data_IF_037187832706
#
_entry.id   IF_037187832706
#
_cell.length_a   1.000
_cell.length_b   1.000
_cell.length_c   1.000
_cell.angle_alpha   90.00
_cell.angle_beta   90.00
_cell.angle_gamma   90.00
#
_symmetry.space_group_name_H-M   'P 1'
#
loop_
_entity.id
_entity.type
_entity.pdbx_description
1 polymer ?
#
# COMPACT_ATOMS: atom_id res chain seq x y z
N UNK A 1 7.13 3.16 -6.84
CA UNK A 1 5.78 3.81 -7.74
C UNK A 1 6.09 4.42 -8.81
N UNK A 2 6.43 5.32 -8.89
CA UNK A 2 6.78 6.64 -10.09
C UNK A 2 7.64 5.64 -11.10
N UNK A 3 8.52 5.13 -10.99
CA UNK A 3 8.89 4.02 -12.32
C UNK A 3 8.18 3.52 -12.88
N UNK A 4 7.12 2.52 -12.03
CA UNK A 4 6.04 1.81 -12.78
C UNK A 4 5.09 2.12 -13.54
N UNK A 5 4.56 3.84 -12.99
CA UNK A 5 3.45 4.38 -13.21
C UNK A 5 4.12 5.13 -15.11
N UNK A 6 5.76 5.38 -14.62
CA UNK A 6 5.49 5.95 -15.89
C UNK A 6 6.45 4.80 -17.12
N UNK A 7 6.61 3.43 -16.75
CA UNK A 7 6.80 2.33 -18.00
C UNK A 7 5.32 2.34 -18.19
N UNK A 8 4.37 2.28 -17.58
CA UNK A 8 2.85 1.92 -17.78
C UNK A 8 2.75 3.16 -19.06
N UNK A 9 2.79 4.36 -18.68
CA UNK A 9 2.10 5.71 -19.48
C UNK A 9 3.18 5.65 -20.45
N UNK A 10 4.28 5.23 -20.80
CA UNK A 10 5.76 5.02 -22.02
C UNK A 10 4.76 3.92 -22.73
N UNK A 11 4.78 2.98 -22.50
CA UNK A 11 4.18 1.74 -22.78
C UNK A 11 2.77 1.31 -23.63
N UNK A 12 2.03 2.07 -23.28
CA UNK A 12 0.56 2.20 -23.25
C UNK A 12 -0.44 3.21 -23.52
N UNK A 13 1.10 4.70 -23.30
CA UNK A 13 0.30 5.89 -23.95
C UNK A 13 -0.82 6.33 -23.34
N UNK A 14 -1.25 5.92 -22.06
CA UNK A 14 -2.78 6.08 -21.11
C UNK A 14 -1.96 7.45 -20.03
N UNK A 15 -3.04 8.41 -19.89
CA UNK A 15 -2.89 9.51 -19.11
C UNK A 15 -2.09 9.01 -17.42
N UNK A 16 -1.66 9.54 -16.95
CA UNK A 16 -0.93 9.14 -15.29
C UNK A 16 -2.09 8.59 -14.26
N UNK A 17 -3.19 8.87 -13.83
CA UNK A 17 -4.34 8.91 -13.57
C UNK A 17 -5.08 7.82 -13.86
N UNK A 18 -5.16 7.34 -15.35
CA UNK A 18 -5.42 5.79 -15.84
C UNK A 18 -4.14 4.66 -15.54
N UNK A 19 -3.14 5.39 -15.35
CA UNK A 19 -1.95 4.54 -15.17
C UNK A 19 -1.87 4.26 -13.58
N UNK A 20 -2.68 4.86 -12.82
CA UNK A 20 -2.36 4.57 -11.14
C UNK A 20 -3.87 3.76 -11.20
N UNK A 21 -4.86 4.04 -11.79
CA UNK A 21 -5.79 2.78 -11.49
C UNK A 21 -5.33 1.67 -12.11
N UNK A 22 -5.11 1.22 -13.13
CA UNK A 22 -4.63 0.32 -13.96
C UNK A 22 -2.96 -0.45 -12.81
N UNK A 23 -2.40 0.20 -12.48
CA UNK A 23 -1.73 -0.26 -11.29
C UNK A 23 -2.46 -1.31 -9.89
N UNK A 24 -3.76 0.20 -9.61
CA UNK A 24 -4.13 -0.67 -8.30
C UNK A 24 -5.34 -1.98 -8.78
N UNK A 25 -5.28 -1.77 -9.78
CA UNK A 25 -6.35 -3.34 -9.92
C UNK A 25 -5.08 -4.55 -10.30
N UNK A 26 -4.18 -4.60 -10.84
CA UNK A 26 -3.12 -5.17 -11.13
C UNK A 26 -2.61 -6.16 -9.47
N UNK A 27 -2.33 -4.65 -8.59
CA UNK A 27 -1.81 -4.73 -7.68
C UNK A 27 -2.87 -6.22 -6.61
N UNK A 28 -4.17 -5.29 -6.87
CA UNK A 28 -5.49 -6.54 -5.89
C UNK A 28 -5.42 -7.56 -6.14
N UNK A 29 -5.21 -7.71 -7.75
CA UNK A 29 -5.10 -9.37 -8.68
C UNK A 29 -4.17 -10.36 -8.19
N UNK A 30 -3.01 -9.46 -8.09
CA UNK A 30 -1.40 -9.99 -8.16
C UNK A 30 -1.38 -10.13 -6.25
N UNK A 31 -2.22 -9.49 -5.50
CA UNK A 31 -2.25 -9.98 -3.94
C UNK A 31 -2.91 -10.98 -4.04
N UNK A 32 -4.05 -10.98 -4.64
CA UNK A 32 -5.50 -12.10 -4.77
C UNK A 32 -4.98 -13.61 -5.43
N UNK A 33 -4.24 -13.69 -6.09
CA UNK A 33 -3.24 -15.04 -6.56
C UNK A 33 -1.76 -15.60 -5.85
N UNK A 34 -1.57 -14.04 -5.24
CA UNK A 34 -0.18 -14.55 -4.40
C UNK A 34 0.05 -13.93 -3.21
N UNK A 35 -0.98 -13.92 -2.51
CA UNK A 35 -0.48 -13.52 -1.18
C UNK A 35 0.72 -13.57 -0.38
N UNK A 36 1.48 -14.27 -0.62
CA UNK A 36 2.72 -14.74 -0.19
C UNK A 36 3.61 -13.31 -0.52
N UNK A 37 3.18 -13.24 -1.54
CA UNK A 37 4.16 -11.49 -1.99
C UNK A 37 2.99 -10.68 -1.68
N UNK A 38 2.15 -10.55 -0.70
CA UNK A 38 1.23 -9.20 -0.62
C UNK A 38 2.09 -8.42 0.36
N UNK A 39 2.16 -8.82 0.99
CA UNK A 39 3.03 -7.65 2.04
C UNK A 39 4.51 -6.80 1.49
N UNK A 40 4.79 -7.19 0.34
CA UNK A 40 6.17 -6.39 -0.59
C UNK A 40 5.52 -5.80 -1.67
N UNK A 41 4.20 -5.95 -1.77
CA UNK A 41 3.11 -5.42 -3.02
C UNK A 41 2.94 -4.47 -1.91
N UNK A 42 2.29 -4.34 -1.08
CA UNK A 42 1.94 -3.81 -0.07
C UNK A 42 3.15 -2.35 0.28
N UNK A 43 4.21 -2.79 0.63
CA UNK A 43 5.33 -1.80 0.96
C UNK A 43 5.36 -1.05 -0.37
N UNK A 44 5.88 -1.88 -1.09
CA UNK A 44 5.97 -0.99 -3.02
C UNK A 44 4.71 -0.11 -2.83
N UNK A 45 3.30 -0.70 -3.33
CA UNK A 45 2.61 0.31 -2.99
C UNK A 45 2.32 1.66 -1.77
N UNK A 46 3.29 1.57 -1.29
CA UNK A 46 3.07 2.50 -0.30
C UNK A 46 2.27 2.31 0.63
N UNK A 47 1.63 1.50 0.78
CA UNK A 47 -0.26 1.03 1.44
C UNK A 47 0.57 0.41 3.20
N UNK A 48 1.49 0.16 3.42
CA UNK A 48 2.32 0.27 4.39
C UNK A 48 2.26 0.99 5.63
N UNK A 49 1.82 2.21 4.84
CA UNK A 49 1.49 3.14 5.97
C UNK A 49 -0.11 4.19 5.98
N UNK A 50 -0.63 3.34 5.12
CA UNK A 50 -2.15 3.82 5.01
C UNK A 50 -2.78 2.89 5.52
N UNK A 51 -2.92 2.39 6.38
CA UNK A 51 -4.20 1.75 7.42
C UNK A 51 -5.57 1.99 6.83
N UNK A 52 -6.10 1.43 5.65
CA UNK A 52 -7.34 1.46 5.08
C UNK A 52 -8.20 1.82 6.34
N UNK A 53 -8.90 2.44 6.09
CA UNK A 53 -9.79 3.21 7.40
C UNK A 53 -11.29 2.07 7.41
N UNK A 54 -11.50 1.39 6.30
CA UNK A 54 -12.61 0.10 6.69
C UNK A 54 -12.33 -1.07 7.36
N UNK A 55 -10.80 -0.89 8.02
CA UNK A 55 -10.73 -2.33 8.91
C UNK A 55 -10.08 -1.58 10.41
N UNK A 56 -10.95 -0.33 11.02
CA UNK A 56 -11.27 -0.18 12.27
C UNK A 56 -11.67 -1.03 12.99
N UNK A 57 -10.73 -1.91 13.94
CA UNK A 57 -11.33 -2.68 14.73
C UNK A 57 -10.70 -1.74 15.66
N UNK A 58 -11.24 -1.26 16.63
CA UNK A 58 -11.52 -0.75 17.63
C UNK A 58 -10.02 -1.21 18.97
N UNK A 59 -8.68 -0.32 18.34
CA UNK A 59 -7.29 -0.99 19.28
C UNK A 59 -6.37 -0.17 18.94
N UNK A 60 -6.26 0.30 17.76
CA UNK A 60 -4.81 0.66 17.10
C UNK A 60 -4.52 2.49 17.16
N UNK A 61 -5.35 3.44 18.13
CA UNK A 61 -4.70 4.46 18.07
C UNK A 61 -2.58 4.58 18.20
N UNK A 62 -2.27 3.63 18.17
CA UNK A 62 -1.15 3.39 19.23
C UNK A 62 -0.19 2.42 18.53
N UNK A 63 0.20 2.09 17.10
CA UNK A 63 0.83 1.59 16.26
C UNK A 63 2.29 2.46 16.61
N UNK A 64 3.07 3.38 16.49
CA UNK A 64 3.80 4.63 16.45
C UNK A 64 3.75 5.03 17.98
N UNK A 65 2.95 5.74 18.19
CA UNK A 65 2.76 6.58 19.26
C UNK A 65 2.74 5.52 20.79
N UNK A 66 1.82 4.71 20.94
CA UNK A 66 1.60 3.45 21.95
C UNK A 66 3.20 2.83 22.27
N UNK A 67 3.74 3.04 21.23
CA UNK A 67 4.82 1.78 21.32
C UNK A 67 6.03 2.30 21.83
N UNK A 68 6.23 3.42 21.67
CA UNK A 68 7.14 4.36 22.15
C UNK A 68 7.11 4.30 23.72
N UNK A 69 5.68 5.14 23.61
CA UNK A 69 5.45 5.36 25.57
C UNK A 69 5.46 4.58 26.33
N UNK A 70 4.98 2.93 25.84
CA UNK A 70 5.51 1.60 26.75
C UNK A 70 6.81 1.47 27.17
N UNK A 71 7.87 1.41 25.69
CA UNK A 71 9.01 1.16 25.28
C UNK A 71 9.59 2.04 26.34
N UNK A 72 9.33 3.35 26.78
CA UNK A 72 10.32 4.41 27.43
C UNK A 72 9.50 4.78 29.11
N UNK A 73 8.54 3.67 29.27
CA UNK A 73 7.68 3.51 30.64
C UNK A 73 7.19 5.06 31.38
N UNK A 74 7.18 5.80 30.91
CA UNK A 74 6.08 6.92 31.53
C UNK A 74 4.29 6.49 31.22
#
# INVERSE_FOLDING_TARGET
MQDVVKQIIEKTGIPADKAQQVLGVVATFVKDKFPAMGGQIDSLLGTGGAANPADKKEGDEGGLLGGITSKFGL
#
